data_IF_438500425940
#
_entry.id   IF_438500425940
#
_cell.length_a   1.000
_cell.length_b   1.000
_cell.length_c   1.000
_cell.angle_alpha   90.00
_cell.angle_beta   90.00
_cell.angle_gamma   90.00
#
_symmetry.space_group_name_H-M   'P 1'
#
loop_
_entity.id
_entity.type
_entity.pdbx_description
1 polymer ?
#
# COMPACT_ATOMS: atom_id res chain seq x y z
N UNK A 1 -59.87 30.55 32.68
CA UNK A 1 -58.30 31.02 31.72
C UNK A 1 -57.64 29.23 31.72
N UNK A 2 -58.20 29.06 30.55
CA UNK A 2 -57.25 27.96 29.66
C UNK A 2 -55.97 28.14 29.67
N UNK A 3 -54.91 27.11 30.90
CA UNK A 3 -53.51 27.07 30.52
C UNK A 3 -53.23 26.71 29.05
N UNK A 4 -51.63 27.73 28.34
CA UNK A 4 -51.11 26.92 26.93
C UNK A 4 -50.73 25.74 27.16
N UNK A 5 -50.86 24.69 26.14
CA UNK A 5 -50.18 23.59 25.76
C UNK A 5 -49.01 23.34 25.35
N UNK A 6 -48.23 22.85 25.72
CA UNK A 6 -46.93 22.89 25.76
C UNK A 6 -46.62 23.36 23.72
N UNK A 7 -46.13 23.14 23.71
CA UNK A 7 -44.82 23.76 22.19
C UNK A 7 -44.02 22.24 22.19
N UNK A 8 -44.31 21.04 21.71
CA UNK A 8 -43.40 20.12 21.58
C UNK A 8 -42.61 20.78 20.20
N UNK A 9 -41.79 21.26 20.32
CA UNK A 9 -40.44 21.78 19.09
C UNK A 9 -39.92 20.38 19.03
N UNK A 10 -40.84 19.94 17.20
CA UNK A 10 -40.07 18.43 16.44
C UNK A 10 -38.67 18.97 16.19
N UNK A 11 -38.00 18.33 16.18
CA UNK A 11 -36.63 18.54 15.99
C UNK A 11 -36.23 18.04 14.71
N UNK A 12 -37.49 17.71 13.99
CA UNK A 12 -37.69 17.23 13.09
C UNK A 12 -37.39 17.69 11.05
N UNK A 13 -37.05 19.33 11.68
CA UNK A 13 -37.31 20.58 10.56
C UNK A 13 -35.67 20.87 10.13
N UNK A 14 -34.59 20.58 10.87
CA UNK A 14 -33.30 20.39 10.84
C UNK A 14 -32.61 19.81 9.88
N UNK A 15 -32.88 18.36 9.96
CA UNK A 15 -32.54 17.43 9.34
C UNK A 15 -32.62 17.04 7.52
N UNK A 16 -33.90 18.07 7.15
CA UNK A 16 -34.26 18.24 5.66
C UNK A 16 -33.36 19.04 4.82
N UNK A 17 -32.37 19.90 5.26
CA UNK A 17 -31.66 20.79 4.44
C UNK A 17 -30.48 20.60 3.85
N UNK A 18 -30.02 19.10 4.52
CA UNK A 18 -28.34 18.84 4.29
C UNK A 18 -28.72 17.44 3.02
N UNK A 19 -29.99 17.78 2.66
CA UNK A 19 -30.04 16.13 1.31
C UNK A 19 -30.36 17.16 0.00
N UNK A 20 -30.24 17.97 -0.44
CA UNK A 20 -30.14 19.04 -1.79
C UNK A 20 -28.94 19.48 -1.89
N UNK A 21 -28.12 18.80 -2.52
CA UNK A 21 -26.91 18.79 -3.68
C UNK A 21 -25.93 18.03 -3.75
N UNK A 22 -26.04 17.35 -4.79
CA UNK A 22 -24.30 16.62 -5.45
C UNK A 22 -24.98 15.37 -6.13
N UNK A 23 -25.79 15.65 -7.09
CA UNK A 23 -25.24 14.94 -8.14
C UNK A 23 -24.17 15.06 -8.98
N UNK A 24 -23.49 15.12 -8.54
CA UNK A 24 -21.89 14.71 -9.33
C UNK A 24 -22.07 12.83 -9.47
N UNK A 25 -21.65 12.55 -10.77
CA UNK A 25 -20.96 10.96 -10.49
C UNK A 25 -19.71 11.40 -9.83
N UNK A 26 -19.97 10.41 -8.68
CA UNK A 26 -19.30 10.19 -7.65
C UNK A 26 -18.14 8.98 -8.31
N UNK A 27 -17.14 9.46 -8.82
CA UNK A 27 -16.17 8.40 -9.06
C UNK A 27 -15.50 8.09 -7.95
N UNK A 28 -15.66 7.26 -6.95
CA UNK A 28 -15.26 6.75 -6.20
C UNK A 28 -14.01 6.42 -6.20
N UNK A 29 -13.16 7.02 -5.92
CA UNK A 29 -11.84 6.92 -5.77
C UNK A 29 -11.30 5.64 -4.89
N UNK A 30 -11.77 4.32 -5.51
CA UNK A 30 -11.41 3.15 -4.08
C UNK A 30 -9.87 3.20 -4.00
N UNK A 31 -9.78 3.50 -2.13
CA UNK A 31 -8.85 3.71 -1.63
C UNK A 31 -8.14 2.23 -1.62
N UNK A 32 -6.72 2.10 -2.27
CA UNK A 32 -6.17 0.87 -2.05
C UNK A 32 -5.56 1.45 -0.67
N UNK A 33 -5.65 0.36 0.31
CA UNK A 33 -5.29 0.28 1.55
C UNK A 33 -3.16 -0.02 0.55
N UNK A 34 -1.88 0.43 1.45
CA UNK A 34 -0.83 0.84 0.42
C UNK A 34 -0.10 -0.17 2.06
N UNK A 35 1.15 -0.26 1.74
CA UNK A 35 2.13 -0.69 2.50
C UNK A 35 3.78 -0.56 1.62
N UNK A 36 4.51 0.00 2.41
CA UNK A 36 5.93 0.02 2.03
C UNK A 36 6.83 -1.07 2.23
N UNK A 37 6.82 -1.76 1.27
CA UNK A 37 7.72 -3.12 1.26
C UNK A 37 9.66 -3.01 1.00
N UNK A 38 9.37 -1.67 0.26
CA UNK A 38 11.16 -1.43 0.51
C UNK A 38 11.35 0.02 0.91
N UNK A 39 12.27 0.67 1.55
CA UNK A 39 12.36 1.88 1.85
C UNK A 39 14.44 2.38 1.90
N UNK A 40 15.23 2.54 1.45
CA UNK A 40 16.29 2.85 1.20
C UNK A 40 16.74 4.48 1.07
N UNK A 41 15.97 5.46 1.71
CA UNK A 41 16.09 6.50 1.09
C UNK A 41 15.48 7.43 2.90
N UNK A 42 15.74 7.09 3.86
CA UNK A 42 15.81 7.53 5.68
C UNK A 42 17.72 7.79 5.98
N UNK A 43 18.40 7.05 5.55
CA UNK A 43 19.14 7.72 6.36
C UNK A 43 20.51 8.64 5.29
N UNK A 44 21.28 9.25 5.49
CA UNK A 44 22.26 10.27 5.18
C UNK A 44 23.17 9.98 3.75
N UNK A 45 22.88 10.75 2.55
CA UNK A 45 23.40 10.63 1.34
C UNK A 45 24.69 10.33 1.82
N UNK A 46 25.38 8.97 1.35
CA UNK A 46 26.35 8.96 1.04
C UNK A 46 27.30 8.95 -0.34
N UNK A 47 26.70 9.41 -1.42
CA UNK A 47 27.47 9.45 -2.41
C UNK A 47 26.39 9.63 -4.01
N UNK A 48 26.71 9.92 -5.12
CA UNK A 48 26.30 9.67 -6.32
C UNK A 48 27.07 9.12 -7.46
N UNK A 49 26.31 8.15 -8.11
CA UNK A 49 26.77 7.76 -9.04
C UNK A 49 25.79 8.11 -10.52
N UNK A 50 27.06 7.86 -11.36
CA UNK A 50 25.97 8.58 -12.63
C UNK A 50 26.83 7.24 -13.89
N UNK A 51 25.77 7.14 -14.82
CA UNK A 51 26.13 6.16 -15.68
C UNK A 51 25.51 6.64 -16.96
N UNK A 52 26.75 6.19 -18.37
CA UNK A 52 25.57 6.24 -19.66
C UNK A 52 24.62 5.53 -20.17
N UNK A 53 25.18 3.86 -19.41
CA UNK A 53 24.38 2.99 -19.67
C UNK A 53 22.70 2.74 -18.71
N UNK A 54 22.25 1.84 -19.02
CA UNK A 54 21.04 1.25 -18.08
C UNK A 54 21.53 0.81 -16.95
N UNK A 55 21.43 0.95 -15.49
CA UNK A 55 21.96 0.47 -14.27
C UNK A 55 20.55 0.99 -13.39
N UNK A 56 21.18 -0.50 -12.71
CA UNK A 56 20.08 0.06 -11.30
C UNK A 56 20.07 -1.18 -10.67
N UNK A 57 19.67 -1.66 -9.26
CA UNK A 57 20.09 -2.30 -8.14
C UNK A 57 18.99 -3.34 -7.79
N UNK A 58 19.54 -4.36 -7.23
CA UNK A 58 18.68 -5.95 -7.44
C UNK A 58 18.07 -5.51 -5.13
N UNK A 59 16.69 -5.75 -5.28
CA UNK A 59 16.36 -5.62 -4.05
C UNK A 59 15.74 -7.00 -3.39
N UNK A 60 15.28 -6.93 -2.06
CA UNK A 60 14.74 -7.87 -1.56
C UNK A 60 13.68 -7.25 -0.70
N UNK A 61 12.50 -7.08 -0.88
CA UNK A 61 11.15 -6.66 -0.47
C UNK A 61 11.60 -7.16 1.03
N UNK A 62 10.78 -5.96 1.93
CA UNK A 62 10.15 -6.70 3.04
C UNK A 62 8.34 -7.10 3.13
N UNK A 63 7.80 -7.34 4.13
CA UNK A 63 6.67 -7.39 4.12
C UNK A 63 6.28 -8.50 3.12
N UNK A 64 4.66 -8.62 2.97
CA UNK A 64 4.05 -9.92 2.08
C UNK A 64 3.58 -9.21 0.64
N UNK A 65 3.46 -7.91 0.38
CA UNK A 65 2.80 -7.27 -0.57
C UNK A 65 3.72 -7.74 -1.73
N UNK A 66 3.39 -7.87 -2.87
CA UNK A 66 4.40 -8.06 -4.29
C UNK A 66 3.43 -7.11 -5.50
N UNK A 67 2.50 -6.38 -5.42
CA UNK A 67 2.03 -5.63 -6.04
C UNK A 67 2.42 -4.32 -6.34
N UNK A 68 3.06 -3.91 -6.76
CA UNK A 68 3.74 -2.37 -6.50
C UNK A 68 2.91 -1.55 -7.52
N UNK A 69 2.72 -0.42 -6.49
CA UNK A 69 1.69 0.92 -6.68
C UNK A 69 2.38 1.99 -6.77
N UNK A 70 3.48 2.03 -6.19
CA UNK A 70 4.38 3.57 -6.44
C UNK A 70 5.76 2.98 -5.75
N UNK A 71 6.56 3.73 -7.23
CA UNK A 71 8.23 3.17 -6.92
C UNK A 71 8.54 4.89 -6.99
N UNK A 72 9.80 4.96 -6.26
CA UNK A 72 10.23 6.52 -5.94
C UNK A 72 12.22 6.12 -5.67
N UNK A 73 12.50 6.83 -6.56
CA UNK A 73 13.98 6.78 -6.03
C UNK A 73 14.52 7.96 -6.47
N UNK A 74 15.82 8.41 -5.69
CA UNK A 74 16.27 9.83 -6.23
C UNK A 74 17.78 9.86 -6.66
N UNK A 75 17.96 10.93 -7.24
CA UNK A 75 18.63 11.06 -8.22
C UNK A 75 19.38 12.40 -7.99
N UNK A 76 20.73 13.12 -8.51
CA UNK A 76 21.40 14.49 -8.64
C UNK A 76 21.34 14.78 -9.89
N UNK A 77 21.31 15.49 -11.01
CA UNK A 77 21.51 16.06 -12.42
C UNK A 77 22.16 17.02 -12.02
N UNK A 78 23.39 16.79 -12.55
CA UNK A 78 24.11 18.03 -13.42
C UNK A 78 24.17 18.01 -14.81
N UNK A 79 23.41 19.22 -14.89
CA UNK A 79 23.27 19.83 -16.49
C UNK A 79 22.61 21.08 -16.89
N UNK A 80 22.55 21.28 -17.58
CA UNK A 80 21.77 22.77 -18.42
C UNK A 80 20.90 21.89 -18.76
N UNK A 81 19.17 22.34 -18.76
CA UNK A 81 17.89 21.91 -19.02
C UNK A 81 17.75 22.22 -20.73
N UNK A 82 17.63 21.58 -21.51
CA UNK A 82 17.26 22.23 -22.57
C UNK A 82 16.08 21.67 -23.49
N UNK A 83 15.06 20.46 -22.15
CA UNK A 83 13.96 20.21 -22.56
C UNK A 83 13.89 18.74 -23.15
N UNK A 84 14.93 18.31 -23.20
CA UNK A 84 14.66 16.78 -23.92
C UNK A 84 15.61 15.58 -22.72
N UNK A 85 15.64 16.42 -21.46
CA UNK A 85 16.15 15.30 -20.38
C UNK A 85 15.30 14.35 -19.96
N UNK A 86 15.59 13.30 -19.69
CA UNK A 86 14.49 12.47 -20.03
C UNK A 86 15.13 11.04 -19.15
N UNK A 87 14.29 10.45 -18.13
CA UNK A 87 14.77 9.07 -17.78
C UNK A 87 13.26 7.83 -17.91
N UNK A 88 13.91 6.56 -18.10
CA UNK A 88 12.83 5.18 -18.05
C UNK A 88 13.06 4.54 -17.14
N UNK A 89 12.27 4.24 -16.64
CA UNK A 89 12.84 3.04 -14.90
C UNK A 89 12.06 1.79 -15.58
N UNK A 90 12.79 0.84 -15.08
CA UNK A 90 12.20 -0.51 -15.69
C UNK A 90 12.59 -1.24 -14.10
N UNK A 91 11.35 -2.97 -14.33
CA UNK A 91 11.87 -3.64 -13.24
C UNK A 91 11.56 -5.20 -14.12
N UNK A 92 12.99 -5.78 -13.74
CA UNK A 92 12.98 -6.92 -14.28
C UNK A 92 13.15 -8.27 -13.23
N UNK A 93 12.70 -9.20 -13.94
CA UNK A 93 13.29 -10.58 -12.63
C UNK A 93 14.20 -10.71 -13.13
N UNK A 94 15.14 -11.44 -11.88
CA UNK A 94 16.50 -11.87 -12.07
C UNK A 94 16.40 -13.37 -12.54
N UNK A 95 15.64 -13.57 -13.61
CA UNK A 95 15.85 -14.95 -14.44
C UNK A 95 16.62 -15.02 -15.56
N UNK A 96 17.31 -13.41 -15.47
CA UNK A 96 18.63 -13.94 -17.63
C UNK A 96 19.79 -14.30 -16.19
N UNK A 97 20.67 -14.32 -17.80
CA UNK A 97 22.30 -14.81 -17.37
C UNK A 97 22.80 -14.02 -17.09
N UNK A 98 23.86 -13.51 -16.74
CA UNK A 98 25.08 -12.59 -16.17
C UNK A 98 25.95 -13.15 -17.30
N UNK A 99 26.66 -11.66 -17.12
CA UNK A 99 28.17 -11.56 -18.15
C UNK A 99 29.11 -12.07 -18.02
N UNK A 100 28.87 -12.08 -16.43
CA UNK A 100 29.92 -12.91 -15.14
C UNK A 100 29.47 -14.19 -14.42
N UNK A 101 29.47 -15.34 -14.81
CA UNK A 101 29.80 -16.48 -14.38
C UNK A 101 29.35 -16.35 -13.02
N UNK A 102 27.93 -16.82 -12.40
CA UNK A 102 27.35 -17.89 -11.29
C UNK A 102 26.30 -16.94 -10.74
N UNK A 103 25.71 -15.57 -11.00
CA UNK A 103 25.07 -14.71 -10.64
C UNK A 103 23.84 -14.84 -12.02
N UNK A 104 22.53 -14.91 -11.21
CA UNK A 104 21.22 -14.67 -11.93
C UNK A 104 21.21 -13.12 -12.44
N UNK A 105 21.32 -12.84 -13.23
CA UNK A 105 21.04 -11.03 -13.80
C UNK A 105 19.56 -10.84 -14.14
N UNK A 106 19.54 -9.28 -14.08
CA UNK A 106 18.24 -9.08 -14.54
C UNK A 106 18.07 -9.74 -16.43
N UNK A 107 16.45 -10.75 -16.28
CA UNK A 107 16.21 -11.22 -17.33
C UNK A 107 14.78 -10.32 -17.92
N UNK A 108 13.71 -11.36 -17.64
CA UNK A 108 12.35 -11.32 -17.83
C UNK A 108 12.02 -9.86 -17.43
N UNK A 109 11.77 -8.62 -18.46
CA UNK A 109 11.32 -7.34 -18.21
C UNK A 109 9.57 -7.61 -17.58
N UNK A 110 9.59 -6.90 -16.40
CA UNK A 110 8.32 -6.78 -15.36
C UNK A 110 7.43 -5.49 -15.59
N UNK A 111 8.28 -4.57 -15.72
CA UNK A 111 7.61 -2.87 -16.13
C UNK A 111 8.66 -2.02 -16.70
N UNK A 112 8.17 -1.06 -16.99
CA UNK A 112 8.78 -0.05 -18.08
C UNK A 112 8.03 1.13 -17.82
N UNK A 113 8.65 2.16 -17.40
CA UNK A 113 7.52 3.17 -18.02
C UNK A 113 7.94 3.95 -19.14
N UNK A 114 7.03 4.86 -19.41
CA UNK A 114 7.24 5.32 -20.52
C UNK A 114 8.35 6.97 -19.91
N UNK A 115 9.27 7.11 -21.00
CA UNK A 115 9.96 8.79 -20.65
C UNK A 115 9.29 9.72 -19.85
N UNK A 116 10.19 9.85 -18.89
CA UNK A 116 9.73 11.15 -18.24
C UNK A 116 10.68 12.21 -17.96
N UNK A 117 10.31 13.43 -18.09
CA UNK A 117 11.57 14.56 -17.85
C UNK A 117 12.30 14.61 -16.41
N UNK A 118 13.29 14.61 -16.33
CA UNK A 118 14.34 14.96 -15.32
C UNK A 118 14.89 16.52 -15.23
N UNK A 119 15.02 16.61 -13.66
CA UNK A 119 15.13 18.05 -13.32
C UNK A 119 17.11 17.98 -12.96
N UNK A 120 17.52 19.15 -13.51
CA UNK A 120 19.00 19.75 -12.68
C UNK A 120 18.46 19.65 -11.29
N UNK A 121 20.27 19.20 -10.33
CA UNK A 121 19.78 18.95 -9.09
C UNK A 121 19.35 18.18 -8.09
N UNK A 122 19.47 17.97 -6.97
CA UNK A 122 18.51 16.70 -6.35
C UNK A 122 17.12 16.56 -6.25
N UNK A 123 16.71 15.86 -6.92
CA UNK A 123 15.32 15.10 -7.03
C UNK A 123 14.52 14.01 -6.22
N UNK A 124 13.38 13.53 -6.46
CA UNK A 124 13.36 12.45 -6.22
C UNK A 124 11.84 12.40 -7.19
N UNK A 125 11.81 10.94 -7.80
CA UNK A 125 11.32 10.75 -9.38
C UNK A 125 10.44 9.91 -8.37
N UNK A 126 9.06 10.11 -8.38
CA UNK A 126 8.09 9.49 -7.91
C UNK A 126 7.42 8.74 -9.08
N UNK A 127 6.96 7.46 -9.54
CA UNK A 127 6.00 6.82 -10.46
C UNK A 127 4.65 6.13 -9.53
N UNK A 128 3.74 6.84 -10.23
CA UNK A 128 2.35 6.16 -9.26
C UNK A 128 1.74 5.40 -10.19
N UNK A 129 0.56 4.77 -9.87
CA UNK A 129 -0.16 3.58 -10.54
C UNK A 129 0.65 2.98 -11.60
N UNK A 130 1.82 2.24 -11.43
CA UNK A 130 2.85 1.04 -12.17
C UNK A 130 1.84 -0.17 -11.78
N UNK A 131 1.39 -0.52 -10.75
CA UNK A 131 0.04 -0.83 -10.79
C UNK A 131 0.79 -2.85 -11.71
N UNK A 132 1.90 -3.37 -10.97
CA UNK A 132 2.64 -4.30 -11.46
C UNK A 132 2.78 -5.74 -10.36
N UNK A 133 2.74 -6.84 -10.72
CA UNK A 133 3.25 -7.74 -9.31
C UNK A 133 4.62 -8.30 -9.79
N UNK A 134 5.37 -8.30 -8.76
CA UNK A 134 6.33 -8.35 -8.46
C UNK A 134 7.05 -9.38 -7.76
N UNK A 135 8.30 -10.46 -8.07
CA UNK A 135 8.72 -11.44 -6.98
C UNK A 135 9.50 -11.07 -5.72
N UNK A 136 9.55 -11.65 -4.98
CA UNK A 136 10.13 -11.20 -3.34
C UNK A 136 11.66 -10.31 -3.68
N UNK A 137 12.41 -11.09 -4.61
CA UNK A 137 13.78 -9.98 -4.98
C UNK A 137 13.41 -9.78 -6.61
N UNK A 138 13.80 -8.70 -7.01
CA UNK A 138 14.02 -7.88 -8.37
C UNK A 138 14.76 -7.15 -8.44
N UNK A 139 14.97 -6.53 -9.79
CA UNK A 139 16.31 -5.92 -9.81
C UNK A 139 15.37 -4.14 -10.81
N UNK A 140 15.33 -3.09 -10.46
CA UNK A 140 15.30 -2.01 -10.80
C UNK A 140 16.20 -1.40 -11.43
N UNK A 141 15.95 -0.58 -12.55
CA UNK A 141 17.06 0.15 -13.44
C UNK A 141 16.60 1.15 -13.89
N UNK A 142 17.39 2.08 -14.19
CA UNK A 142 17.54 3.47 -14.67
C UNK A 142 18.13 3.94 -15.66
N UNK A 143 17.42 4.12 -16.83
CA UNK A 143 18.42 4.98 -17.76
C UNK A 143 18.30 6.44 -18.24
N UNK A 144 19.25 7.20 -17.97
CA UNK A 144 18.76 8.94 -18.30
C UNK A 144 19.32 8.99 -20.06
N UNK A 145 18.51 9.91 -20.33
CA UNK A 145 18.92 10.82 -21.64
C UNK A 145 18.72 11.26 -22.03
N UNK A 146 19.37 12.41 -23.27
CA UNK A 146 19.02 13.89 -23.63
C UNK A 146 19.91 14.50 -22.10
N UNK A 147 21.23 14.28 -21.92
CA UNK A 147 21.77 14.40 -20.63
C UNK A 147 22.99 15.94 -21.76
N UNK A 148 22.77 16.59 -23.04
CA UNK A 148 23.28 17.34 -23.89
C UNK A 148 24.58 16.26 -24.46
N UNK A 149 26.03 17.13 -24.83
CA UNK A 149 27.09 16.37 -25.22
C UNK A 149 28.42 16.93 -24.73
N UNK A 150 28.13 17.37 -23.24
CA UNK A 150 29.28 17.93 -22.42
C UNK A 150 29.77 16.41 -21.54
N UNK A 151 30.90 16.60 -21.19
CA UNK A 151 31.27 15.51 -20.18
C UNK A 151 31.21 15.57 -18.63
N UNK A 152 30.64 16.87 -18.44
CA UNK A 152 30.10 17.85 -17.20
C UNK A 152 28.61 17.51 -16.78
N UNK A 153 27.93 17.06 -17.96
CA UNK A 153 26.42 16.45 -18.26
C UNK A 153 26.08 14.78 -17.36
N UNK A 154 25.37 15.09 -16.38
CA UNK A 154 24.97 14.00 -16.05
C UNK A 154 23.80 14.17 -14.86
N UNK A 155 23.47 12.71 -15.04
CA UNK A 155 22.23 12.15 -13.99
C UNK A 155 22.67 11.43 -12.83
N UNK A 156 22.60 11.00 -11.99
CA UNK A 156 22.99 9.61 -11.27
C UNK A 156 22.01 9.55 -9.87
N UNK A 157 22.23 8.20 -9.78
CA UNK A 157 21.04 8.04 -8.48
C UNK A 157 22.19 7.87 -6.91
N UNK A 158 21.06 8.09 -6.08
CA UNK A 158 21.75 8.73 -4.72
C UNK A 158 21.80 7.11 -4.03
N UNK A 159 23.53 7.37 -2.97
CA UNK A 159 23.29 6.14 -2.52
C UNK A 159 23.08 6.50 -1.46
N UNK A 160 22.46 5.63 -0.37
CA UNK A 160 21.98 5.36 0.56
C UNK A 160 22.51 4.20 1.45
N UNK A 161 22.57 3.72 2.60
CA UNK A 161 23.14 3.20 2.94
C UNK A 161 22.97 2.68 5.19
N UNK A 162 22.36 1.77 5.99
CA UNK A 162 21.59 0.69 4.76
C UNK A 162 19.97 0.99 4.86
N UNK A 163 18.97 0.13 4.03
CA UNK A 163 17.88 0.01 3.76
C UNK A 163 17.21 -0.24 5.26
N UNK A 164 16.02 0.99 5.33
CA UNK A 164 15.14 0.40 6.99
C UNK A 164 14.16 -0.51 6.81
N UNK A 165 13.84 -0.95 5.24
CA UNK A 165 12.83 -2.07 5.02
C UNK A 165 13.31 -2.73 3.95
N UNK A 166 13.10 -4.35 4.30
CA UNK A 166 13.73 -4.96 2.91
C UNK A 166 15.44 -4.97 3.13
N UNK A 167 16.02 -5.41 1.95
CA UNK A 167 17.13 -5.08 1.71
C UNK A 167 17.89 -5.29 0.08
N UNK A 168 19.37 -4.80 0.62
CA UNK A 168 19.68 -4.25 -1.28
C UNK A 168 21.24 -5.24 -0.66
N UNK A 169 22.28 -5.24 -1.50
CA UNK A 169 23.20 -5.77 -1.74
C UNK A 169 24.32 -4.14 -2.03
N UNK A 170 26.01 -4.83 -1.49
CA UNK A 170 26.90 -3.94 -1.70
C UNK A 170 27.19 -4.64 -3.54
N UNK A 171 26.05 -4.29 -4.49
CA UNK A 171 26.50 -4.77 -5.81
C UNK A 171 25.45 -3.90 -6.54
N UNK A 172 25.16 -3.35 -7.84
CA UNK A 172 24.78 -2.83 -9.05
C UNK A 172 24.92 -3.57 -10.00
N UNK A 173 23.73 -3.76 -10.64
CA UNK A 173 23.36 -4.42 -12.00
C UNK A 173 23.99 -3.12 -13.50
N UNK A 174 24.90 -3.53 -14.02
CA UNK A 174 24.90 -2.28 -15.54
C UNK A 174 24.81 -3.21 -16.66
N UNK A 175 23.85 -2.34 -17.74
CA UNK A 175 23.87 -3.27 -18.78
C UNK A 175 25.00 -2.91 -19.71
N UNK A 176 25.51 -3.73 -20.67
CA UNK A 176 26.19 -3.73 -21.90
C UNK A 176 25.98 -4.16 -22.99
N UNK A 177 25.61 -3.36 -23.88
CA UNK A 177 24.47 -3.99 -24.89
C UNK A 177 24.03 -4.47 -24.49
N UNK A 178 23.74 -5.98 -25.00
CA UNK A 178 23.03 -7.16 -24.63
C UNK A 178 23.13 -8.09 -23.26
N UNK A 179 24.35 -7.82 -22.25
CA UNK A 179 24.44 -8.45 -21.32
C UNK A 179 24.12 -7.74 -19.98
N UNK A 180 24.43 -8.10 -19.30
CA UNK A 180 24.16 -7.76 -17.72
C UNK A 180 25.47 -7.99 -17.10
N UNK A 181 26.00 -7.26 -16.28
CA UNK A 181 27.34 -7.59 -15.35
C UNK A 181 27.17 -6.88 -13.88
N UNK A 182 27.50 -7.20 -13.08
CA UNK A 182 27.64 -6.75 -11.80
C UNK A 182 28.69 -5.85 -11.12
N UNK A 183 28.32 -4.41 -10.59
CA UNK A 183 29.73 -3.67 -10.03
C UNK A 183 29.60 -3.79 -8.69
N UNK A 184 30.58 -2.94 -8.35
CA UNK A 184 30.92 -2.71 -6.98
C UNK A 184 31.63 -1.88 -6.70
N UNK A 185 31.19 -0.99 -5.52
CA UNK A 185 32.63 -0.35 -4.74
C UNK A 185 33.53 -0.66 -3.97
N UNK A 186 33.41 -1.76 -3.61
CA UNK A 186 33.75 -2.42 -2.37
C UNK A 186 33.81 -2.36 -0.95
N UNK A 187 32.36 -1.89 -0.73
CA UNK A 187 31.87 -1.18 0.57
C UNK A 187 32.22 0.26 0.51
N UNK A 188 32.56 1.22 -0.13
CA UNK A 188 33.12 2.82 0.23
C UNK A 188 32.79 3.34 -1.17
N UNK A 189 31.66 3.58 -1.13
CA UNK A 189 30.22 3.34 -0.68
C UNK A 189 30.10 2.37 -0.69
N UNK A 190 28.76 2.30 0.40
CA UNK A 190 28.02 0.68 -0.03
C UNK A 190 26.96 1.23 -1.21
N UNK A 191 27.23 -0.08 -2.32
CA UNK A 191 26.14 0.46 -3.36
C UNK A 191 25.04 0.41 -3.46
N UNK A 192 24.29 0.93 -2.53
CA UNK A 192 22.88 0.59 -2.14
C UNK A 192 22.05 2.13 -3.03
N UNK A 193 21.27 1.91 -3.66
CA UNK A 193 20.67 3.16 -4.61
C UNK A 193 19.40 3.47 -3.65
N UNK A 194 19.43 4.72 -3.56
CA UNK A 194 17.77 5.49 -2.78
C UNK A 194 17.29 5.08 -3.68
N UNK A 195 15.87 4.41 -2.73
CA UNK A 195 14.17 3.66 -3.52
C UNK A 195 13.65 3.66 -2.43
N UNK A 196 11.98 3.83 -2.61
CA UNK A 196 11.36 3.43 -2.23
C UNK A 196 9.98 2.71 -2.79
N UNK A 197 10.03 1.42 -2.38
CA UNK A 197 8.54 0.90 -3.15
C UNK A 197 7.20 0.44 -2.29
N UNK A 198 6.07 0.97 -2.72
CA UNK A 198 5.03 0.87 -1.80
C UNK A 198 3.82 0.26 -2.70
N UNK A 199 3.37 -1.22 -2.24
CA UNK A 199 2.93 -1.75 -2.84
C UNK A 199 1.54 -1.85 -2.37
N UNK A 200 0.65 -2.51 -2.86
CA UNK A 200 -1.00 -2.66 -2.53
C UNK A 200 -1.08 -3.62 -1.47
N UNK A 201 -2.00 -3.40 -0.13
CA UNK A 201 -1.58 -3.97 0.99
C UNK A 201 -3.12 -5.43 0.88
N UNK A 202 -3.21 -6.15 0.60
CA UNK A 202 -3.77 -6.91 0.98
C UNK A 202 -4.51 -7.47 1.68
N UNK A 203 -6.04 -6.83 1.96
CA UNK A 203 -6.40 -7.21 3.66
C UNK A 203 -7.43 -8.24 3.05
N UNK A 204 -7.56 -9.15 2.11
CA UNK A 204 -8.37 -10.28 2.07
C UNK A 204 -8.17 -11.36 2.98
N UNK A 205 -9.35 -12.07 3.44
CA UNK A 205 -9.08 -12.93 4.51
C UNK A 205 -9.65 -14.33 3.51
N UNK A 206 -9.03 -15.10 3.60
CA UNK A 206 -9.76 -16.67 2.84
C UNK A 206 -10.11 -17.73 3.79
N UNK A 207 -10.61 -18.33 3.42
CA UNK A 207 -10.81 -19.90 4.26
C UNK A 207 -10.10 -20.97 3.14
N UNK A 208 -8.74 -21.51 3.34
CA UNK A 208 -7.71 -22.45 2.14
C UNK A 208 -7.95 -23.80 2.53
N UNK A 209 -8.98 -24.42 3.80
CA UNK A 209 -9.56 -25.66 4.00
C UNK A 209 -10.65 -25.43 5.37
N UNK A 210 -11.63 -26.40 4.90
CA UNK A 210 -12.40 -26.99 5.94
C UNK A 210 -12.52 -28.46 5.69
N UNK A 211 -11.82 -28.71 6.63
CA UNK A 211 -11.99 -30.31 7.06
C UNK A 211 -12.66 -30.75 8.27
N UNK A 212 -13.06 -31.89 8.10
CA UNK A 212 -14.01 -32.44 9.38
C UNK A 212 -13.30 -33.66 9.52
N UNK A 213 -12.69 -33.73 11.12
CA UNK A 213 -11.94 -34.78 10.83
C UNK A 213 -12.75 -36.28 11.49
N UNK A 214 -12.38 -37.31 12.08
CA UNK A 214 -13.15 -38.62 12.19
C UNK A 214 -13.97 -38.55 13.55
N UNK A 215 -13.65 -37.31 14.34
CA UNK A 215 -14.96 -36.91 15.55
C UNK A 215 -15.79 -36.10 15.13
N UNK A 216 -15.72 -36.04 13.82
CA UNK A 216 -17.00 -34.53 13.22
C UNK A 216 -16.62 -33.66 13.69
N UNK A 217 -15.35 -33.03 14.15
CA UNK A 217 -15.01 -31.64 14.98
C UNK A 217 -14.37 -30.85 13.61
N UNK A 218 -14.69 -29.81 13.01
CA UNK A 218 -14.47 -28.93 11.98
C UNK A 218 -12.99 -28.23 12.71
N UNK A 219 -12.09 -28.31 11.38
CA UNK A 219 -10.70 -27.34 10.85
C UNK A 219 -10.99 -26.46 10.27
N UNK A 220 -10.96 -25.10 10.49
CA UNK A 220 -10.27 -24.08 9.60
C UNK A 220 -8.71 -24.24 9.26
N UNK A 221 -8.82 -23.89 8.30
CA UNK A 221 -7.56 -23.01 7.84
C UNK A 221 -8.09 -21.65 7.01
N UNK A 222 -7.58 -20.49 8.15
CA UNK A 222 -7.87 -19.03 7.60
C UNK A 222 -6.71 -18.48 7.49
N UNK A 223 -6.33 -17.73 6.20
CA UNK A 223 -5.38 -17.14 5.59
C UNK A 223 -5.55 -15.47 5.55
N UNK A 224 -4.83 -14.86 5.91
CA UNK A 224 -5.08 -13.15 6.14
C UNK A 224 -3.95 -12.59 5.81
N UNK A 225 -3.77 -11.80 6.12
CA UNK A 225 -2.60 -10.34 6.16
C UNK A 225 -1.96 -10.20 7.60
N UNK A 226 -0.65 -10.69 7.09
CA UNK A 226 0.41 -10.72 8.57
C UNK A 226 0.44 -9.26 9.25
N UNK A 227 0.52 -10.12 11.02
CA UNK A 227 0.24 -8.76 11.77
C UNK A 227 -1.31 -7.98 12.19
N UNK A 228 -2.71 -8.77 11.35
CA UNK A 228 -3.72 -8.38 11.46
C UNK A 228 -4.70 -9.66 12.80
N UNK A 229 -5.15 -8.76 13.31
CA UNK A 229 -6.01 -9.31 13.83
C UNK A 229 -7.73 -9.88 13.63
N UNK A 230 -8.19 -10.80 13.26
CA UNK A 230 -8.70 -12.07 12.59
C UNK A 230 -9.85 -12.52 14.09
N UNK A 231 -10.99 -11.99 13.49
CA UNK A 231 -12.27 -12.74 14.54
C UNK A 231 -12.80 -13.51 13.52
N UNK A 232 -12.79 -14.57 14.00
CA UNK A 232 -13.95 -15.91 13.67
C UNK A 232 -15.02 -15.92 14.54
N UNK A 233 -16.48 -16.11 13.81
CA UNK A 233 -17.51 -16.13 13.62
C UNK A 233 -18.03 -17.11 13.96
N UNK A 234 -19.35 -17.93 14.52
CA UNK A 234 -19.64 -18.70 13.65
C UNK A 234 -21.53 -18.36 14.29
N UNK A 235 -22.41 -19.19 12.96
CA UNK A 235 -23.77 -18.79 13.32
C UNK A 235 -24.61 -20.59 13.13
N UNK A 236 -25.54 -20.60 13.74
CA UNK A 236 -26.40 -22.12 13.10
C UNK A 236 -27.10 -21.74 12.17
N UNK A 237 -27.81 -20.88 12.16
CA UNK A 237 -28.70 -20.01 10.93
C UNK A 237 -28.50 -18.71 10.03
N UNK A 238 -27.32 -18.30 10.44
CA UNK A 238 -27.03 -17.16 9.44
C UNK A 238 -27.70 -15.79 9.79
N UNK A 239 -28.04 -15.82 10.55
CA UNK A 239 -28.88 -14.96 11.29
C UNK A 239 -27.98 -13.98 12.22
N UNK A 240 -28.19 -15.09 13.57
CA UNK A 240 -27.43 -14.50 14.66
C UNK A 240 -25.60 -15.50 14.97
N UNK A 241 -24.34 -14.77 14.75
CA UNK A 241 -23.49 -14.28 15.12
C UNK A 241 -22.54 -14.46 16.45
N UNK A 242 -22.02 -15.39 16.83
CA UNK A 242 -21.12 -15.58 17.91
C UNK A 242 -19.49 -15.48 17.59
N UNK A 243 -18.82 -14.62 18.25
CA UNK A 243 -17.09 -15.02 18.09
C UNK A 243 -16.88 -15.90 18.81
N UNK A 244 -16.11 -17.03 18.27
CA UNK A 244 -15.60 -18.01 18.77
C UNK A 244 -13.67 -18.04 18.60
N UNK A 245 -13.17 -17.41 17.64
CA UNK A 245 -11.34 -17.00 17.57
C UNK A 245 -11.27 -15.67 17.83
N UNK A 246 -10.02 -15.26 18.74
CA UNK A 246 -9.80 -13.84 18.02
C UNK A 246 -8.10 -14.04 17.91
N UNK A 247 -7.82 -13.84 17.00
CA UNK A 247 -6.57 -14.25 16.25
C UNK A 247 -5.49 -13.60 15.85
N UNK A 248 -4.50 -13.20 16.16
CA UNK A 248 -3.44 -12.34 15.67
C UNK A 248 -2.66 -13.33 14.66
N UNK A 249 -2.53 -13.17 13.08
CA UNK A 249 -1.68 -13.52 12.12
C UNK A 249 -0.53 -13.00 11.98
N UNK A 250 0.27 -13.55 13.24
CA UNK A 250 1.94 -13.88 13.67
C UNK A 250 2.38 -14.68 12.07
N UNK A 251 2.03 -15.66 11.39
CA UNK A 251 2.21 -16.15 9.95
C UNK A 251 0.77 -15.84 9.22
N UNK A 252 0.71 -16.12 7.93
CA UNK A 252 0.21 -15.49 6.96
C UNK A 252 -1.52 -16.45 7.33
N UNK A 253 -1.09 -17.54 8.09
CA UNK A 253 -2.53 -18.47 8.32
C UNK A 253 -2.58 -18.69 10.17
N UNK A 254 -3.49 -19.16 10.14
CA UNK A 254 -3.80 -20.30 11.40
C UNK A 254 -4.93 -21.11 11.30
N UNK A 255 -4.49 -21.94 11.95
CA UNK A 255 -5.72 -23.30 11.84
C UNK A 255 -6.55 -22.97 13.31
N UNK A 256 -8.09 -23.11 12.82
CA UNK A 256 -9.09 -23.43 13.98
C UNK A 256 -9.86 -24.43 14.14
N UNK A 257 -9.72 -25.34 15.45
CA UNK A 257 -10.65 -26.30 15.61
C UNK A 257 -12.08 -25.58 16.71
N UNK A 258 -12.64 -25.95 15.98
CA UNK A 258 -14.04 -25.71 16.56
C UNK A 258 -14.45 -27.21 17.43
N UNK A 259 -14.16 -27.34 18.58
CA UNK A 259 -14.34 -28.37 19.35
C UNK A 259 -16.11 -28.22 20.43
N UNK A 260 -16.37 -26.93 19.72
CA UNK A 260 -18.29 -27.04 20.55
C UNK A 260 -18.82 -27.41 19.41
N UNK A 261 -18.50 -27.64 18.11
CA UNK A 261 -19.49 -27.65 16.98
C UNK A 261 -20.47 -29.21 17.15
N UNK A 262 -22.07 -29.18 16.94
CA UNK A 262 -22.85 -30.26 17.05
C UNK A 262 -22.57 -30.57 15.47
N UNK A 263 -22.28 -31.93 15.30
CA UNK A 263 -22.33 -32.30 14.39
C UNK A 263 -23.68 -33.22 13.88
N UNK A 264 -24.52 -32.86 14.11
CA UNK A 264 -26.00 -32.69 13.56
C UNK A 264 -26.80 -31.61 13.21
N UNK A 265 -25.74 -30.39 13.58
CA UNK A 265 -26.65 -28.83 13.29
C UNK A 265 -25.49 -28.31 12.18
N UNK A 266 -26.66 -27.61 11.08
CA UNK A 266 -25.92 -26.70 10.53
C UNK A 266 -24.90 -25.90 11.26
N UNK A 267 -23.57 -25.23 10.59
CA UNK A 267 -22.69 -24.47 10.86
C UNK A 267 -21.70 -23.76 10.32
N UNK A 268 -22.10 -22.34 10.34
CA UNK A 268 -21.50 -21.54 9.42
C UNK A 268 -20.17 -20.71 9.97
N UNK A 269 -19.30 -20.47 9.55
CA UNK A 269 -18.34 -19.71 9.83
C UNK A 269 -18.04 -18.21 9.08
N UNK A 270 -17.89 -16.76 9.91
CA UNK A 270 -17.50 -15.96 8.72
C UNK A 270 -16.45 -15.62 9.50
N UNK A 271 -15.55 -14.53 8.99
CA UNK A 271 -14.41 -13.98 9.48
C UNK A 271 -14.56 -12.49 8.96
N UNK A 272 -13.19 -11.65 10.09
CA UNK A 272 -13.41 -10.37 9.91
C UNK A 272 -12.05 -9.44 10.37
N UNK A 273 -11.44 -9.01 9.75
CA UNK A 273 -10.01 -8.43 10.54
C UNK A 273 -10.94 -7.29 11.34
N UNK A 274 -9.97 -6.87 12.80
CA UNK A 274 -9.97 -5.97 13.85
C UNK A 274 -9.17 -5.46 13.28
N UNK A 275 -9.08 -4.13 13.26
CA UNK A 275 -8.09 -3.11 13.28
C UNK A 275 -7.64 -1.86 14.53
N UNK A 276 -6.66 -3.50 15.18
CA UNK A 276 -6.75 -3.03 16.37
C UNK A 276 -6.75 -1.21 17.38
N UNK A 277 -6.67 -0.41 16.05
CA UNK A 277 -6.91 1.00 16.61
C UNK A 277 -8.76 1.55 16.33
N UNK A 278 -9.45 1.39 17.33
CA UNK A 278 -10.87 2.09 16.61
C UNK A 278 -11.19 3.21 16.13
N UNK A 279 -11.97 3.40 14.75
CA UNK A 279 -12.49 4.66 14.41
C UNK A 279 -13.23 5.21 15.38
N UNK A 280 -12.87 6.21 15.82
CA UNK A 280 -13.89 6.97 17.17
C UNK A 280 -13.96 8.11 16.53
N UNK A 281 -15.33 8.42 16.68
CA UNK A 281 -15.84 10.11 15.92
C UNK A 281 -16.05 11.00 17.37
N UNK A 282 -14.29 11.67 17.22
CA UNK A 282 -14.53 12.89 18.20
C UNK A 282 -15.16 13.90 18.29
N UNK A 283 -15.75 14.59 17.50
CA UNK A 283 -16.63 15.51 17.79
C UNK A 283 -17.44 15.45 16.62
N UNK A 284 -18.68 16.11 17.08
CA UNK A 284 -19.53 16.54 16.06
C UNK A 284 -20.40 17.90 16.44
N UNK A 285 -20.04 18.91 15.55
CA UNK A 285 -20.45 20.47 15.67
C UNK A 285 -21.17 20.54 14.21
N UNK A 286 -22.32 21.45 14.36
CA UNK A 286 -23.30 22.23 13.56
C UNK A 286 -22.84 23.48 13.73
N UNK A 287 -21.71 24.32 12.22
CA UNK A 287 -21.35 25.54 12.46
C UNK A 287 -22.49 26.49 12.23
N UNK A 288 -22.42 27.87 12.31
CA UNK A 288 -23.33 28.69 11.95
C UNK A 288 -23.59 29.05 10.97
N UNK A 289 -23.12 28.56 9.82
CA UNK A 289 -23.23 28.57 8.34
C UNK A 289 -24.27 27.31 8.11
N UNK A 290 -24.96 26.43 9.18
CA UNK A 290 -25.91 25.02 8.43
C UNK A 290 -24.91 24.22 8.43
N UNK A 291 -23.71 24.08 7.97
CA UNK A 291 -22.42 23.06 8.02
C UNK A 291 -22.42 21.97 8.70
N UNK A 292 -22.34 21.02 8.60
CA UNK A 292 -21.59 20.23 9.96
C UNK A 292 -20.40 19.54 9.87
N UNK A 293 -19.24 19.48 11.04
CA UNK A 293 -17.90 19.40 10.84
C UNK A 293 -18.68 18.12 11.79
N UNK A 294 -17.46 16.92 11.44
CA UNK A 294 -16.98 15.46 11.93
C UNK A 294 -15.80 15.74 12.28
N UNK A 295 -15.17 15.41 13.04
CA UNK A 295 -13.77 14.66 13.80
C UNK A 295 -13.84 13.27 13.94
N UNK A 296 -12.85 12.61 13.17
CA UNK A 296 -12.88 10.92 12.74
C UNK A 296 -11.83 11.14 13.22
N UNK A 297 -10.99 9.74 13.59
CA UNK A 297 -10.07 9.50 13.85
C UNK A 297 -9.60 8.01 13.80
N UNK A 298 -8.63 7.59 13.51
CA UNK A 298 -8.21 5.87 13.13
C UNK A 298 -7.43 5.61 12.57
N UNK A 299 -7.18 4.25 12.30
CA UNK A 299 -5.80 3.67 11.73
C UNK A 299 -5.25 4.34 10.50
N UNK A 300 -4.26 4.51 10.63
CA UNK A 300 -3.48 5.54 9.39
C UNK A 300 -3.61 4.60 8.38
N UNK A 301 -3.99 4.95 7.48
CA UNK A 301 -4.25 4.46 5.57
C UNK A 301 -5.52 3.32 5.94
N UNK A 302 -6.27 3.19 6.61
CA UNK A 302 -7.66 2.33 6.71
C UNK A 302 -8.98 3.12 6.06
N UNK A 303 -8.98 2.90 5.04
CA UNK A 303 -10.40 3.67 4.14
C UNK A 303 -11.56 2.82 5.07
N UNK A 304 -12.09 4.78 5.43
CA UNK A 304 -13.50 4.48 6.04
C UNK A 304 -14.29 5.26 5.25
N UNK A 305 -15.66 4.81 5.23
CA UNK A 305 -16.98 5.75 4.71
C UNK A 305 -17.92 6.22 5.69
N UNK A 306 -18.56 7.25 5.58
CA UNK A 306 -19.26 8.22 6.26
C UNK A 306 -20.59 7.93 5.63
N UNK A 307 -21.77 7.16 6.75
CA UNK A 307 -22.61 7.41 6.30
C UNK A 307 -23.86 8.33 6.79
N UNK A 308 -25.07 8.46 6.62
CA UNK A 308 -26.32 9.37 7.00
C UNK A 308 -27.35 8.04 6.38
N UNK A 309 -28.28 8.93 7.82
CA UNK A 309 -29.57 8.09 7.22
C UNK A 309 -30.48 9.45 8.18
N UNK A 310 -32.09 9.16 7.61
CA UNK A 310 -33.01 10.24 7.98
C UNK A 310 -33.97 9.08 9.40
N UNK A 311 -33.81 8.16 8.46
CA UNK A 311 -34.65 7.08 9.11
C UNK A 311 -34.32 6.03 10.14
N UNK A 312 -33.05 5.99 9.91
CA UNK A 312 -32.13 4.69 10.70
C UNK A 312 -32.21 3.44 10.25
N UNK A 313 -33.42 3.40 8.68
CA UNK A 313 -33.33 2.47 8.34
C UNK A 313 -32.41 2.48 6.44
N UNK A 314 -32.48 3.56 6.12
CA UNK A 314 -32.40 3.52 4.83
C UNK A 314 -30.82 4.38 4.93
N UNK A 315 -29.39 4.23 4.54
CA UNK A 315 -27.90 4.62 4.96
C UNK A 315 -27.75 4.71 3.56
N UNK A 316 -27.25 6.18 3.24
CA UNK A 316 -26.55 6.88 2.24
C UNK A 316 -25.16 6.88 2.61
N UNK A 317 -24.25 6.83 1.44
CA UNK A 317 -22.73 7.10 2.15
C UNK A 317 -22.59 8.52 1.47
N UNK A 318 -22.08 9.33 2.38
CA UNK A 318 -21.92 11.22 2.21
C UNK A 318 -20.44 11.21 1.43
N UNK A 319 -19.30 10.11 2.31
CA UNK A 319 -18.46 10.64 2.08
C UNK A 319 -17.40 9.38 2.30
N UNK A 320 -16.46 8.61 1.26
CA UNK A 320 -15.06 8.26 2.13
C UNK A 320 -14.00 8.65 1.77
N UNK A 321 -13.10 8.24 2.79
CA UNK A 321 -11.51 9.07 3.11
C UNK A 321 -10.74 7.59 3.30
N UNK A 322 -9.76 7.91 3.59
CA UNK A 322 -8.69 7.20 4.52
C UNK A 322 -7.92 8.11 5.66
N UNK A 323 -7.76 7.41 6.39
CA UNK A 323 -6.98 7.94 7.73
C UNK A 323 -5.41 8.39 7.20
N UNK A 324 -4.86 10.09 7.20
CA UNK A 324 -3.60 10.31 7.19
C UNK A 324 -3.16 10.65 8.47
N UNK A 325 -2.18 11.25 8.34
CA UNK A 325 -1.18 11.32 9.67
C UNK A 325 -2.11 12.40 10.44
N UNK A 326 -3.12 13.14 10.10
CA UNK A 326 -3.55 13.52 10.94
C UNK A 326 -5.24 14.04 10.73
N UNK A 327 -5.86 14.35 12.20
CA UNK A 327 -7.36 13.84 11.94
C UNK A 327 -8.13 14.50 11.02
N UNK A 328 -8.97 13.96 10.30
CA UNK A 328 -9.97 14.82 9.04
C UNK A 328 -10.62 15.06 9.93
N UNK A 329 -10.90 16.25 9.31
CA UNK A 329 -12.56 17.26 9.76
C UNK A 329 -13.01 17.30 8.56
#
# INVERSE_FOLDING_TARGET
MKAPAPVILRLNALLFVLAIAIHAPTVIAQFVPTEVVFQNSSEEVTATHARLEEYGDEIILGGDNRKILTFEFEYFGSFEPDGDETCVLRFYDNDGESLIAGDKAPGTLLYKSEPFTIFPDFNTAALRNIDVEVPDKFTWTVEFAGLGGLSTDRAGLLLRDPPSIGRSFDDFWVRFGNGWATWRFSGNPVANFSSRAISEFDLSISYTSLEINEEGTPSLTIQGPRNQTVIVYVSDDLLEWQPIALQVLEERQFTLLDDQADPEKPRYYRTSLINNTPILMEDFKILPNGRTRLTVTGPRGLPFTVQASADFENWEDIFSLSFQTRPIT
#
